data_IF_235983717227
#
_entry.id   IF_235983717227
#
_cell.length_a   1.000
_cell.length_b   1.000
_cell.length_c   1.000
_cell.angle_alpha   90.00
_cell.angle_beta   90.00
_cell.angle_gamma   90.00
#
_symmetry.space_group_name_H-M   'P 1'
#
loop_
_entity.id
_entity.type
_entity.pdbx_description
1 polymer ?
#
# COMPACT_ATOMS: atom_id res chain seq x y z
N UNK A 1 -4.62 17.86 3.26
CA UNK A 1 -3.57 17.47 1.88
C UNK A 1 -3.46 16.22 2.23
N UNK A 2 -4.47 15.43 1.92
CA UNK A 2 -4.01 13.69 2.25
C UNK A 2 -3.64 13.30 0.72
N UNK A 3 -2.61 12.54 1.57
CA UNK A 3 -1.71 11.33 0.63
C UNK A 3 -2.81 9.81 1.15
N UNK A 4 -4.13 9.45 -0.27
CA UNK A 4 -4.24 8.13 0.02
C UNK A 4 -3.15 7.08 -1.03
N UNK A 5 -1.59 7.05 0.00
CA UNK A 5 -1.29 6.09 -1.18
C UNK A 5 -1.01 5.05 0.01
N UNK A 6 -1.84 4.02 -0.26
CA UNK A 6 -1.37 2.85 0.17
C UNK A 6 -0.30 2.54 -0.29
N UNK A 7 0.92 2.05 0.18
CA UNK A 7 2.06 1.69 -0.03
C UNK A 7 2.03 0.11 -0.11
N UNK A 8 2.14 -0.28 -0.74
CA UNK A 8 1.83 -1.98 -0.35
C UNK A 8 2.88 -2.14 0.15
N UNK A 9 2.77 -3.14 0.79
CA UNK A 9 3.24 -4.10 1.85
C UNK A 9 5.00 -4.48 1.62
N UNK A 10 5.55 -4.68 2.01
CA UNK A 10 6.62 -5.74 1.34
C UNK A 10 6.69 -6.65 0.81
N UNK A 11 5.62 -7.76 1.51
CA UNK A 11 5.28 -9.25 0.90
C UNK A 11 4.32 -8.70 -0.19
N UNK A 12 3.91 -7.51 -0.07
CA UNK A 12 2.75 -7.60 -1.56
C UNK A 12 3.64 -7.28 -2.51
N UNK A 13 4.76 -6.46 -2.42
CA UNK A 13 5.58 -5.80 -3.33
C UNK A 13 6.40 -7.42 -3.90
N UNK A 14 6.71 -8.35 -2.80
CA UNK A 14 7.53 -9.47 -3.52
C UNK A 14 6.39 -10.11 -4.00
N UNK A 15 5.54 -10.49 -3.95
CA UNK A 15 4.37 -10.60 -4.89
C UNK A 15 4.05 -10.23 -6.14
N UNK A 16 3.97 -8.67 -6.08
CA UNK A 16 3.74 -8.24 -7.69
C UNK A 16 5.06 -8.04 -8.10
N UNK A 17 6.29 -8.66 -7.57
CA UNK A 17 7.35 -8.32 -8.48
C UNK A 17 7.14 -10.10 -9.06
N UNK A 18 6.87 -10.95 -8.50
CA UNK A 18 6.76 -12.28 -9.00
C UNK A 18 6.06 -12.15 -10.10
N UNK A 19 4.47 -11.81 -9.92
CA UNK A 19 3.34 -11.72 -11.34
C UNK A 19 4.28 -11.22 -12.25
N UNK A 20 4.84 -10.05 -12.04
CA UNK A 20 5.25 -8.93 -13.23
C UNK A 20 6.81 -9.51 -13.94
N UNK A 21 7.52 -10.89 -13.15
CA UNK A 21 8.65 -11.18 -13.62
C UNK A 21 8.20 -12.41 -14.61
N UNK A 22 6.86 -13.22 -14.17
CA UNK A 22 6.08 -13.99 -14.69
C UNK A 22 5.70 -13.63 -16.07
N UNK A 23 5.14 -12.47 -15.74
CA UNK A 23 4.13 -11.93 -17.45
C UNK A 23 5.58 -11.66 -18.51
N UNK A 24 6.56 -11.54 -17.85
CA UNK A 24 7.65 -10.78 -18.89
C UNK A 24 7.90 -12.24 -19.11
N UNK A 25 8.50 -13.23 -18.86
CA UNK A 25 8.69 -14.16 -18.97
C UNK A 25 7.71 -15.32 -20.41
N UNK A 26 6.58 -14.97 -20.11
CA UNK A 26 5.63 -14.89 -20.69
C UNK A 26 5.54 -14.08 -22.27
N UNK A 27 6.03 -13.15 -21.72
CA UNK A 27 5.80 -11.97 -23.50
C UNK A 27 7.38 -12.44 -24.00
N UNK A 28 8.64 -12.95 -23.27
CA UNK A 28 9.64 -13.06 -23.84
C UNK A 28 9.33 -14.36 -24.81
N UNK A 29 8.97 -15.67 -23.98
CA UNK A 29 8.24 -16.78 -25.19
C UNK A 29 7.62 -16.60 -26.18
N UNK A 30 6.89 -15.59 -26.14
CA UNK A 30 5.80 -15.23 -27.39
C UNK A 30 6.90 -14.20 -28.76
N UNK A 31 7.90 -13.56 -27.91
CA UNK A 31 8.57 -12.67 -28.43
C UNK A 31 9.96 -13.78 -29.57
N UNK A 32 10.23 -14.94 -28.64
CA UNK A 32 11.28 -15.71 -29.34
C UNK A 32 10.50 -16.25 -30.57
N UNK A 33 9.40 -16.87 -30.59
CA UNK A 33 8.21 -17.54 -31.54
C UNK A 33 7.51 -16.47 -32.42
N UNK A 34 7.93 -15.17 -32.32
CA UNK A 34 8.34 -14.40 -33.29
C UNK A 34 6.17 -13.95 -33.39
N UNK A 35 5.15 -14.27 -32.53
CA UNK A 35 4.45 -14.28 -32.35
C UNK A 35 3.68 -12.54 -32.68
N UNK A 36 3.53 -11.99 -34.12
CA UNK A 36 3.31 -10.54 -33.84
C UNK A 36 2.07 -10.16 -32.62
N UNK A 37 2.54 -9.39 -31.61
CA UNK A 37 1.24 -8.59 -30.72
C UNK A 37 1.23 -7.28 -31.02
N UNK A 38 0.50 -6.87 -30.61
CA UNK A 38 -0.14 -5.36 -29.93
C UNK A 38 -0.07 -5.32 -29.15
N UNK A 39 0.07 -3.96 -28.37
CA UNK A 39 0.07 -3.44 -27.45
C UNK A 39 -1.45 -3.71 -26.83
N UNK A 40 -2.02 -3.48 -27.47
CA UNK A 40 -3.95 -3.98 -27.28
C UNK A 40 -3.81 -5.29 -26.72
N UNK A 41 -3.57 -6.34 -27.33
CA UNK A 41 -3.25 -7.60 -27.31
C UNK A 41 -2.43 -7.85 -26.15
N UNK A 42 -1.33 -7.30 -25.27
CA UNK A 42 -0.87 -7.48 -24.34
C UNK A 42 -1.85 -6.89 -23.25
N UNK A 43 -2.12 -5.96 -23.28
CA UNK A 43 -3.51 -5.53 -21.86
C UNK A 43 -4.27 -6.36 -21.64
N UNK A 44 -5.19 -7.32 -22.96
CA UNK A 44 -5.80 -8.66 -22.58
C UNK A 44 -5.52 -9.36 -22.61
N UNK A 45 -4.02 -9.77 -22.76
CA UNK A 45 -3.58 -10.80 -22.35
C UNK A 45 -3.29 -10.99 -21.02
N UNK A 46 -2.70 -9.43 -20.10
CA UNK A 46 -2.59 -9.80 -19.03
C UNK A 46 -3.82 -9.64 -17.76
N UNK A 47 -4.96 -8.83 -18.46
CA UNK A 47 -6.17 -9.54 -17.75
C UNK A 47 -6.40 -10.84 -17.77
N UNK A 48 -6.54 -11.77 -18.80
CA UNK A 48 -6.67 -12.95 -18.84
C UNK A 48 -5.76 -13.89 -17.52
N UNK A 49 -4.02 -13.19 -17.86
CA UNK A 49 -3.16 -13.36 -16.46
C UNK A 49 -3.41 -13.29 -15.24
N UNK A 50 -3.98 -12.13 -14.95
CA UNK A 50 -4.35 -11.98 -13.52
C UNK A 50 -5.81 -13.01 -13.07
N UNK A 51 -6.94 -12.82 -14.11
CA UNK A 51 -7.82 -13.23 -13.43
C UNK A 51 -7.62 -15.36 -13.16
N UNK A 52 -6.79 -15.64 -14.02
CA UNK A 52 -6.01 -16.79 -14.00
C UNK A 52 -5.47 -17.36 -12.59
N UNK A 53 -4.52 -16.15 -11.93
CA UNK A 53 -4.14 -16.40 -10.36
C UNK A 53 -5.59 -15.48 -9.75
N UNK A 54 -6.26 -16.36 -9.49
CA UNK A 54 -7.47 -15.33 -8.74
C UNK A 54 -7.04 -14.07 -8.05
N UNK A 55 -5.95 -13.17 -9.23
CA UNK A 55 -6.10 -11.73 -8.41
C UNK A 55 -7.19 -10.91 -8.95
N UNK A 56 -7.39 -10.40 -8.36
CA UNK A 56 -8.89 -8.92 -8.56
C UNK A 56 -8.39 -8.20 -9.88
N UNK A 57 -9.40 -8.09 -10.73
CA UNK A 57 -8.64 -7.11 -12.12
C UNK A 57 -9.42 -6.47 -11.63
N UNK A 58 -8.77 -5.27 -11.31
CA UNK A 58 -9.05 -4.08 -10.94
C UNK A 58 -10.40 -3.35 -12.00
N UNK A 59 -11.61 -3.77 -11.76
CA UNK A 59 -12.98 -3.83 -12.68
C UNK A 59 -13.19 -2.12 -12.45
N UNK A 60 -13.42 -1.07 -13.30
CA UNK A 60 -13.49 0.27 -12.90
C UNK A 60 -12.09 1.28 -12.48
N UNK A 61 -11.06 0.85 -13.29
CA UNK A 61 -10.00 1.78 -13.27
C UNK A 61 -9.98 3.15 -13.26
N UNK A 62 -10.44 3.79 -11.96
CA UNK A 62 -10.66 5.08 -12.01
C UNK A 62 -12.18 5.96 -11.34
N UNK A 63 -13.06 4.43 -11.18
CA UNK A 63 -14.30 5.13 -10.56
C UNK A 63 -14.30 4.25 -9.23
N UNK A 64 -13.65 3.91 -8.49
CA UNK A 64 -13.54 4.02 -6.99
C UNK A 64 -12.92 5.46 -6.62
N UNK A 65 -14.35 6.12 -5.82
CA UNK A 65 -13.77 7.57 -6.52
C UNK A 65 -13.23 8.09 -5.17
N UNK A 66 -12.43 8.91 -5.81
CA UNK A 66 -11.68 9.58 -4.82
C UNK A 66 -11.92 10.22 -3.32
N UNK A 67 -13.13 10.56 -3.21
CA UNK A 67 -14.06 10.40 -2.16
C UNK A 67 -14.18 9.52 -1.25
N UNK A 68 -14.53 7.92 -1.44
CA UNK A 68 -14.89 6.79 -1.33
C UNK A 68 -13.25 6.46 -0.13
N UNK A 69 -12.48 6.60 -1.19
CA UNK A 69 -10.75 6.33 -0.73
C UNK A 69 -10.47 7.42 0.73
N UNK A 70 -10.97 8.58 0.20
CA UNK A 70 -10.91 9.96 1.02
C UNK A 70 -11.51 9.77 2.62
N UNK A 71 -13.00 8.97 2.36
CA UNK A 71 -13.87 9.00 3.76
C UNK A 71 -13.11 7.85 4.14
N UNK A 72 -12.64 6.79 3.71
CA UNK A 72 -11.98 5.80 4.24
C UNK A 72 -10.65 6.19 5.18
N UNK A 73 -9.97 7.01 4.93
CA UNK A 73 -8.69 7.43 4.88
C UNK A 73 -8.96 8.40 6.20
N UNK A 74 -10.13 9.44 5.73
CA UNK A 74 -10.44 9.66 6.93
C UNK A 74 -11.71 9.39 8.84
N UNK A 75 -12.06 7.99 8.18
CA UNK A 75 -13.17 7.34 9.19
C UNK A 75 -11.61 6.67 9.86
N UNK A 76 -10.48 6.32 8.89
CA UNK A 76 -9.71 5.60 9.70
C UNK A 76 -8.41 6.34 10.55
N UNK A 77 -8.40 7.43 10.12
CA UNK A 77 -7.81 8.65 10.94
C UNK A 77 -8.43 8.96 12.27
N UNK A 78 -9.85 9.17 12.37
CA UNK A 78 -10.19 9.44 13.46
C UNK A 78 -10.33 8.42 14.64
N UNK A 79 -10.54 7.03 14.30
CA UNK A 79 -9.49 5.89 15.03
C UNK A 79 -8.51 6.01 15.37
N UNK A 80 -7.70 6.45 14.74
CA UNK A 80 -5.91 6.34 14.74
C UNK A 80 -5.84 7.88 15.90
N UNK A 81 -6.36 8.78 15.44
CA UNK A 81 -6.13 10.13 16.34
C UNK A 81 -7.05 9.99 17.83
N UNK A 82 -7.66 9.37 18.14
CA UNK A 82 -8.41 9.25 19.95
C UNK A 82 -7.01 8.14 20.79
N UNK A 83 -6.40 6.79 19.29
CA UNK A 83 -5.11 6.48 20.55
C UNK A 83 -3.97 7.40 20.70
N UNK A 84 -3.91 8.13 19.46
CA UNK A 84 -2.54 9.12 19.07
C UNK A 84 -2.69 9.53 20.50
N UNK A 85 -3.95 10.68 21.06
CA UNK A 85 -4.27 11.69 21.88
C UNK A 85 -3.86 10.94 23.48
N UNK A 86 -4.50 9.76 23.81
CA UNK A 86 -4.07 9.10 24.59
C UNK A 86 -2.80 8.57 24.93
N UNK A 87 -2.05 8.16 23.95
CA UNK A 87 -0.47 7.86 24.10
C UNK A 87 0.63 9.12 23.87
N UNK A 88 -0.08 10.38 24.08
CA UNK A 88 0.70 11.71 23.37
C UNK A 88 1.35 12.29 25.12
N UNK A 89 2.51 11.47 25.29
CA UNK A 89 3.31 12.40 26.21
C UNK A 89 3.96 13.34 25.45
N UNK A 90 3.77 14.81 26.09
CA UNK A 90 4.57 16.18 25.47
C UNK A 90 5.84 15.43 25.72
N UNK A 91 6.84 16.86 25.22
CA UNK A 91 8.08 16.92 25.37
C UNK A 91 8.42 17.56 26.64
N UNK A 92 6.97 17.83 26.93
CA UNK A 92 7.34 18.90 28.31
C UNK A 92 7.18 17.49 29.73
N UNK A 93 6.14 16.75 29.38
CA UNK A 93 5.62 15.79 30.33
C UNK A 93 7.14 14.99 30.43
N UNK A 94 7.75 14.18 29.29
CA UNK A 94 9.09 13.75 29.12
C UNK A 94 10.06 14.20 30.34
N UNK A 95 10.53 15.72 30.21
CA UNK A 95 10.93 16.36 30.65
C UNK A 95 10.73 16.67 31.99
N UNK A 96 9.56 16.89 32.58
CA UNK A 96 9.33 16.63 33.88
C UNK A 96 9.39 15.21 34.77
N UNK A 97 9.02 14.47 34.03
CA UNK A 97 9.69 12.62 34.30
C UNK A 97 11.02 12.54 34.35
N UNK A 98 11.93 13.24 33.54
CA UNK A 98 13.25 12.95 34.00
C UNK A 98 13.88 14.47 35.07
N UNK A 99 13.06 15.33 34.93
CA UNK A 99 13.53 15.85 36.78
C UNK A 99 13.08 14.88 37.90
N UNK A 100 11.47 14.67 37.73
CA UNK A 100 11.50 13.90 38.98
C UNK A 100 12.48 12.92 39.20
N UNK A 101 12.54 12.23 38.36
CA UNK A 101 13.65 11.11 38.33
C UNK A 101 14.49 11.32 38.74
N UNK A 102 15.38 12.50 38.48
CA UNK A 102 16.71 12.93 38.83
C UNK A 102 16.67 13.54 40.61
N UNK A 103 15.31 14.29 40.94
CA UNK A 103 15.14 14.35 42.29
C UNK A 103 14.83 12.84 43.39
N UNK A 104 14.35 11.70 42.45
CA UNK A 104 14.15 10.59 43.62
C UNK A 104 15.68 9.69 43.57
N UNK A 105 16.64 10.31 42.76
CA UNK A 105 17.44 9.05 42.78
C UNK A 105 18.65 9.63 44.08
N UNK A 106 18.53 11.41 44.61
CA UNK A 106 19.26 11.93 45.46
C UNK A 106 18.91 11.77 46.48
N UNK A 107 17.84 10.69 46.86
CA UNK A 107 17.79 10.00 48.35
C UNK A 107 18.09 8.80 48.45
#
# INVERSE_FOLDING_TARGET
MSVAKNYLNNEELKIWGAIVNAFLDLAERRARRQIPMTMEDWAKRLDIFLNADDLPILDNKGKIIFDEAKLYAETEFEKYRVIQDRKFESDFDRLLKSQKGALESNE
#
